data_IF_453282186054
#
_entry.id   IF_453282186054
#
_cell.length_a   1.000
_cell.length_b   1.000
_cell.length_c   1.000
_cell.angle_alpha   90.00
_cell.angle_beta   90.00
_cell.angle_gamma   90.00
#
_symmetry.space_group_name_H-M   'P 1'
#
loop_
_entity.id
_entity.type
_entity.pdbx_description
1 polymer ?
#
# COMPACT_ATOMS: atom_id res chain seq x y z
N UNK A 1 9.56 -43.33 16.23
CA UNK A 1 7.69 -43.47 16.44
C UNK A 1 7.17 -42.16 16.33
N UNK A 2 6.47 -41.80 16.04
CA UNK A 2 5.98 -40.19 16.38
C UNK A 2 4.46 -40.96 16.26
N UNK A 3 3.51 -40.43 17.36
CA UNK A 3 2.32 -40.46 17.56
C UNK A 3 2.04 -39.42 16.87
N UNK A 4 0.83 -40.21 15.82
CA UNK A 4 -0.19 -39.87 15.71
C UNK A 4 -1.55 -39.04 16.56
N UNK A 5 -1.21 -38.14 16.59
CA UNK A 5 -2.89 -37.39 17.44
C UNK A 5 -3.44 -36.86 16.10
N UNK A 6 -5.26 -37.84 15.90
CA UNK A 6 -6.22 -37.19 15.34
C UNK A 6 -6.78 -36.65 16.27
N UNK A 7 -6.66 -34.78 16.04
CA UNK A 7 -7.86 -34.00 16.33
C UNK A 7 -8.21 -33.38 15.83
N UNK A 8 -10.15 -34.05 15.70
CA UNK A 8 -10.76 -33.03 15.03
C UNK A 8 -11.16 -31.72 15.33
N UNK A 9 -11.02 -30.92 14.29
CA UNK A 9 -11.58 -29.37 14.13
C UNK A 9 -10.33 -28.69 14.60
N UNK A 10 -9.25 -28.02 13.27
CA UNK A 10 -8.16 -27.55 13.94
C UNK A 10 -8.30 -26.76 11.77
N UNK A 11 -9.18 -26.17 11.69
CA UNK A 11 -8.57 -25.17 10.92
C UNK A 11 -7.38 -23.97 11.59
N UNK A 12 -6.71 -24.34 11.60
CA UNK A 12 -5.71 -23.27 11.43
C UNK A 12 -5.41 -22.37 10.06
N UNK A 13 -6.37 -21.42 10.26
CA UNK A 13 -6.55 -20.69 9.24
C UNK A 13 -4.99 -19.72 9.56
N UNK A 14 -3.79 -20.46 8.94
CA UNK A 14 -3.00 -19.00 8.69
C UNK A 14 -3.63 -18.37 8.26
N UNK A 15 -4.21 -16.73 8.75
CA UNK A 15 -4.31 -15.93 7.99
C UNK A 15 -3.05 -15.33 6.89
N UNK A 16 -3.11 -15.76 5.40
CA UNK A 16 -2.33 -15.43 4.63
C UNK A 16 -1.50 -14.13 5.02
N UNK A 17 -0.02 -13.91 5.19
CA UNK A 17 0.34 -12.48 5.47
C UNK A 17 0.27 -11.57 4.40
N UNK A 18 -0.94 -10.42 4.81
CA UNK A 18 -1.99 -10.16 4.02
C UNK A 18 -0.34 -9.11 2.91
N UNK A 19 -0.46 -9.89 1.73
CA UNK A 19 0.24 -9.33 0.54
C UNK A 19 0.48 -7.15 0.68
N UNK A 20 1.79 -7.00 0.94
CA UNK A 20 1.74 -5.46 0.55
C UNK A 20 0.75 -4.84 -0.58
N UNK A 21 -0.41 -3.83 -0.60
CA UNK A 21 -0.52 -3.54 -1.29
C UNK A 21 -0.53 -3.19 -2.69
N UNK A 22 -0.94 -3.24 -3.71
CA UNK A 22 -0.41 -3.03 -5.20
C UNK A 22 0.07 -1.94 -5.23
N UNK A 23 0.66 -1.15 -6.04
CA UNK A 23 0.99 0.02 -6.73
C UNK A 23 -0.44 1.21 -7.16
N UNK A 24 -1.13 0.34 -7.73
CA UNK A 24 -2.37 0.87 -8.12
C UNK A 24 -3.64 1.25 -6.90
N UNK A 25 -3.73 0.15 -6.29
CA UNK A 25 -4.27 0.14 -5.00
C UNK A 25 -3.88 1.33 -3.57
N UNK A 26 -2.22 1.40 -3.45
CA UNK A 26 -1.97 2.17 -3.09
C UNK A 26 -1.93 3.62 -3.20
N UNK A 27 -2.28 4.15 -4.62
CA UNK A 27 -2.39 5.14 -5.65
C UNK A 27 -4.05 5.61 -5.10
N UNK A 28 -4.90 4.40 -5.31
CA UNK A 28 -6.32 4.51 -5.07
C UNK A 28 -6.61 5.38 -3.57
N UNK A 29 -5.70 4.40 -2.51
CA UNK A 29 -5.84 4.91 -1.15
C UNK A 29 -5.53 6.73 -1.36
N UNK A 30 -4.45 6.70 -1.68
CA UNK A 30 -3.98 8.41 -1.78
C UNK A 30 -4.93 9.18 -1.99
N UNK A 31 -5.49 9.07 -3.57
CA UNK A 31 -6.64 9.59 -3.93
C UNK A 31 -7.47 9.67 -3.17
N UNK A 32 -8.26 8.86 -2.51
CA UNK A 32 -9.13 8.37 -1.75
C UNK A 32 -9.40 9.40 -0.61
N UNK A 33 -8.11 9.46 -0.34
CA UNK A 33 -7.35 10.66 1.35
C UNK A 33 -8.14 11.98 0.60
N UNK A 34 -7.32 12.43 -0.45
CA UNK A 34 -7.46 13.46 -0.78
C UNK A 34 -9.17 13.82 -1.33
N UNK A 35 -9.61 13.16 -1.95
CA UNK A 35 -10.96 13.68 -1.99
C UNK A 35 -11.73 13.14 -0.33
N UNK A 36 -11.63 12.78 0.62
CA UNK A 36 -12.08 12.64 1.93
C UNK A 36 -11.72 13.86 2.48
N UNK A 37 -10.85 14.48 2.42
CA UNK A 37 -10.54 15.98 2.83
C UNK A 37 -10.45 16.93 1.88
N UNK A 38 -11.44 16.78 1.40
CA UNK A 38 -11.77 18.13 0.27
C UNK A 38 -10.74 18.31 -0.39
N UNK A 39 -9.40 17.76 -0.74
CA UNK A 39 -8.41 18.51 -1.76
C UNK A 39 -8.83 17.96 -3.21
N UNK A 40 -8.30 18.85 -4.30
CA UNK A 40 -8.55 18.92 -5.67
C UNK A 40 -7.22 17.96 -5.89
N UNK A 41 -7.98 17.23 -6.84
CA UNK A 41 -6.96 16.31 -7.38
C UNK A 41 -6.54 16.43 -8.89
N UNK A 42 -5.70 16.75 -9.00
CA UNK A 42 -4.33 17.07 -10.34
C UNK A 42 -2.91 16.90 -9.90
N UNK A 43 -2.27 16.70 -11.09
CA UNK A 43 -0.65 16.16 -11.31
C UNK A 43 -0.26 16.81 -9.92
N UNK A 44 -0.20 17.97 -9.94
CA UNK A 44 0.54 19.21 -8.49
C UNK A 44 -0.04 18.42 -6.89
N UNK A 45 -0.91 18.51 -7.01
CA UNK A 45 -1.51 18.27 -5.42
C UNK A 45 -1.21 16.41 -5.42
N UNK A 46 -1.25 15.84 -6.10
CA UNK A 46 -0.72 14.79 -6.30
C UNK A 46 0.66 14.06 -5.99
N UNK A 47 1.37 14.71 -6.88
CA UNK A 47 2.47 14.45 -6.59
C UNK A 47 3.30 15.31 -5.34
N UNK A 48 3.11 16.70 -4.76
CA UNK A 48 3.13 16.75 -3.36
C UNK A 48 2.16 16.42 -2.28
N UNK A 49 1.22 15.00 -2.14
CA UNK A 49 1.13 14.25 -1.29
C UNK A 49 1.53 12.93 -1.02
N UNK A 50 2.15 12.85 -2.43
CA UNK A 50 2.78 11.47 -2.81
C UNK A 50 4.63 11.70 -1.70
N UNK A 51 5.20 12.73 -2.31
CA UNK A 51 6.30 13.10 -1.75
C UNK A 51 6.35 13.46 -0.04
N UNK A 52 4.95 13.96 -0.16
CA UNK A 52 4.99 14.46 1.61
C UNK A 52 4.67 13.11 2.02
N UNK A 53 4.02 11.66 2.03
CA UNK A 53 4.30 10.70 2.27
C UNK A 53 5.76 10.05 2.25
N UNK A 54 6.34 10.06 1.45
CA UNK A 54 7.84 9.72 1.24
C UNK A 54 8.53 10.14 2.36
N UNK A 55 8.81 11.15 2.69
CA UNK A 55 9.08 12.12 3.80
C UNK A 55 8.64 11.99 5.20
N UNK A 56 7.60 11.14 5.24
CA UNK A 56 6.75 10.53 6.66
C UNK A 56 6.67 8.95 6.79
N UNK A 57 7.30 8.59 5.48
CA UNK A 57 7.03 6.97 5.97
C UNK A 57 8.92 6.66 6.88
N UNK A 58 8.60 5.76 7.46
CA UNK A 58 9.60 4.46 8.17
C UNK A 58 9.68 3.58 7.67
N UNK A 59 9.64 2.99 6.45
CA UNK A 59 9.06 1.90 5.81
C UNK A 59 9.85 2.20 4.64
N UNK A 60 10.85 1.46 4.48
CA UNK A 60 11.91 1.16 3.38
C UNK A 60 10.91 0.87 1.70
N UNK A 61 10.14 -0.12 1.73
CA UNK A 61 9.47 -0.98 0.91
C UNK A 61 8.22 -0.34 0.61
N UNK A 62 7.49 0.46 1.30
CA UNK A 62 6.72 2.06 0.91
C UNK A 62 7.18 3.09 0.53
N UNK A 63 8.29 3.30 1.03
CA UNK A 63 9.16 4.98 0.12
C UNK A 63 9.25 4.34 -1.22
N UNK A 64 10.22 2.91 -1.46
CA UNK A 64 10.40 2.66 -2.47
C UNK A 64 8.76 2.67 -3.53
N UNK A 65 8.37 2.40 -3.22
CA UNK A 65 6.60 2.17 -3.93
C UNK A 65 6.41 3.00 -3.91
N UNK A 66 6.05 4.18 -3.41
CA UNK A 66 5.50 5.33 -3.30
C UNK A 66 6.58 6.82 -4.51
N UNK A 67 7.71 6.30 -4.47
CA UNK A 67 8.93 7.07 -5.00
C UNK A 67 8.54 6.42 -6.83
N UNK A 68 7.88 5.13 -6.67
CA UNK A 68 8.06 4.35 -8.41
C UNK A 68 6.23 5.25 -8.38
N UNK A 69 5.30 5.32 -7.74
CA UNK A 69 4.45 6.02 -8.04
C UNK A 69 4.22 7.58 -8.30
N UNK A 70 4.96 8.05 -7.65
CA UNK A 70 5.50 9.36 -7.85
C UNK A 70 6.21 9.91 -9.26
N UNK A 71 7.48 8.34 -9.94
CA UNK A 71 7.85 8.84 -11.30
C UNK A 71 6.90 8.51 -12.36
N UNK A 72 5.70 7.82 -12.26
CA UNK A 72 4.84 7.45 -12.69
C UNK A 72 4.09 8.45 -13.13
N UNK A 73 3.37 9.21 -11.74
CA UNK A 73 2.73 10.69 -12.04
C UNK A 73 3.78 12.03 -12.80
N UNK A 74 4.83 12.18 -12.38
CA UNK A 74 5.44 12.93 -12.83
C UNK A 74 5.68 12.55 -14.78
N UNK A 75 5.72 11.67 -15.32
CA UNK A 75 5.84 10.99 -16.56
C UNK A 75 4.98 11.32 -17.31
N UNK A 76 5.17 12.31 -18.16
CA UNK A 76 4.13 12.93 -19.41
C UNK A 76 4.30 11.94 -20.48
N UNK A 77 3.16 11.02 -20.07
CA UNK A 77 2.74 10.37 -21.74
C UNK A 77 2.43 11.19 -22.83
#
# INVERSE_FOLDING_TARGET
>A
MTDTYKNASGNSTSLPALAPPSGEETLGRVVMEMLRGGQEINRHSLCVKLAAQIDLSTDPALEAQLSELLGLVLNKS
#
